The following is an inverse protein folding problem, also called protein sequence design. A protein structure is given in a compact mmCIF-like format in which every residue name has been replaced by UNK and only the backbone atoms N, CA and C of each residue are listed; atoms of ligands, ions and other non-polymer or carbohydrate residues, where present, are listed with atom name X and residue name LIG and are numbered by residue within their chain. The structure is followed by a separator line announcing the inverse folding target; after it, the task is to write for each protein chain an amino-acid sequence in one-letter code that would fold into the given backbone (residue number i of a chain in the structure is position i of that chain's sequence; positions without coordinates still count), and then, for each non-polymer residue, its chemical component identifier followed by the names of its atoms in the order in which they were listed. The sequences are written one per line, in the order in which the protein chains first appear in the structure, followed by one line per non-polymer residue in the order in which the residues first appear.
data_IF_091742110195
#
_entry.id   IF_091742110195
#
_cell.length_a   1.000
_cell.length_b   1.000
_cell.length_c   1.000
_cell.angle_alpha   90.00
_cell.angle_beta   90.00
_cell.angle_gamma   90.00
#
_symmetry.space_group_name_H-M   'P 1'
#
loop_
_entity.id
_entity.type
_entity.pdbx_description
1 polymer ?
#
# COMPACT_ATOMS: atom_id res chain seq x y z
N UNK A 1 -6.81 19.62 3.24
CA UNK A 1 -7.15 18.24 3.69
C UNK A 1 -6.31 17.90 4.30
N UNK A 2 -6.19 17.18 5.49
CA UNK A 2 -5.05 17.18 6.58
C UNK A 2 -4.65 15.89 6.41
N UNK A 3 -3.47 15.53 5.70
CA UNK A 3 -2.64 14.34 5.71
C UNK A 3 -2.44 13.12 6.41
N UNK A 4 -2.99 12.06 6.04
CA UNK A 4 -3.28 11.07 7.07
C UNK A 4 -2.64 10.36 7.76
N UNK A 5 -1.96 9.93 9.34
CA UNK A 5 -1.09 9.51 9.99
C UNK A 5 -0.67 7.91 9.03
N UNK A 6 0.50 7.53 8.96
CA UNK A 6 0.62 6.50 8.35
C UNK A 6 1.22 5.53 9.75
N UNK A 7 0.41 4.46 9.72
CA UNK A 7 0.73 3.59 10.82
C UNK A 7 1.42 2.34 10.11
N UNK A 8 2.13 1.31 10.62
CA UNK A 8 2.75 0.03 10.18
C UNK A 8 2.46 -0.75 11.10
N UNK A 9 2.12 -2.52 10.39
CA UNK A 9 1.76 -3.54 10.99
C UNK A 9 3.29 -3.96 11.60
N UNK A 10 3.53 -4.35 11.94
CA UNK A 10 5.26 -5.59 12.31
C UNK A 10 5.51 -6.11 11.19
N UNK A 11 4.50 -6.67 10.74
CA UNK A 11 4.56 -7.81 9.38
C UNK A 11 5.68 -6.66 8.43
N UNK A 12 4.89 -5.76 7.81
CA UNK A 12 5.05 -4.54 7.34
C UNK A 12 6.73 -4.13 7.31
N UNK A 13 6.71 -4.11 8.50
CA UNK A 13 8.12 -3.35 9.19
C UNK A 13 9.45 -4.41 8.93
N UNK A 14 9.10 -5.49 9.02
CA UNK A 14 10.01 -7.02 8.37
C UNK A 14 10.14 -6.91 7.39
N UNK A 15 9.09 -6.63 6.38
CA UNK A 15 9.24 -6.96 5.34
C UNK A 15 9.85 -5.98 4.31
N UNK A 16 9.24 -5.05 4.68
CA UNK A 16 10.01 -3.65 4.07
C UNK A 16 11.24 -3.23 4.14
N UNK A 17 12.00 -4.37 5.04
CA UNK A 17 13.56 -4.33 5.48
C UNK A 17 14.48 -5.32 4.03
N UNK A 18 13.52 -6.72 3.77
CA UNK A 18 13.81 -7.54 2.92
C UNK A 18 13.69 -6.76 1.74
N UNK A 19 12.58 -6.38 1.01
CA UNK A 19 12.36 -5.79 -0.33
C UNK A 19 13.11 -4.46 -0.98
N UNK A 20 13.43 -3.74 -0.05
CA UNK A 20 14.35 -2.40 -0.23
C UNK A 20 15.97 -2.99 -0.10
N UNK A 21 16.25 -4.32 0.44
CA UNK A 21 17.50 -5.30 0.07
C UNK A 21 17.61 -6.24 -1.14
N UNK A 22 16.47 -6.41 -2.01
CA UNK A 22 15.82 -7.19 -3.37
C UNK A 22 16.41 -6.08 -4.07
N UNK A 23 17.39 -6.81 -5.36
CA UNK A 23 17.17 -6.67 -6.47
C UNK A 23 16.29 -5.87 -7.57
N UNK A 24 14.94 -6.67 -7.21
CA UNK A 24 14.04 -6.90 -8.00
C UNK A 24 12.93 -5.76 -7.63
N UNK A 25 12.70 -5.28 -6.36
CA UNK A 25 11.88 -4.66 -5.72
C UNK A 25 12.86 -2.97 -6.23
N UNK A 26 14.15 -2.78 -6.44
CA UNK A 26 14.65 -1.65 -7.13
C UNK A 26 14.04 -0.86 -7.97
N UNK A 27 13.47 -1.28 -9.06
CA UNK A 27 11.97 -0.36 -9.83
C UNK A 27 10.98 0.62 -8.92
N UNK A 28 10.69 -0.26 -7.88
CA UNK A 28 9.59 0.23 -6.90
C UNK A 28 9.64 1.51 -6.15
N UNK A 29 10.88 1.20 -5.74
CA UNK A 29 11.42 2.18 -5.07
C UNK A 29 12.51 3.36 -5.84
N UNK A 30 13.10 3.15 -6.33
CA UNK A 30 14.29 3.72 -7.53
C UNK A 30 14.35 4.32 -8.59
N UNK A 31 13.30 3.58 -9.42
CA UNK A 31 12.57 4.21 -10.44
C UNK A 31 11.56 5.29 -11.00
N UNK A 32 11.70 6.40 -11.76
CA UNK A 32 10.06 7.04 -11.74
C UNK A 32 9.08 6.14 -12.31
N UNK A 33 7.87 6.49 -11.98
CA UNK A 33 6.52 6.39 -12.78
C UNK A 33 7.12 7.33 -14.35
N UNK A 34 6.54 6.60 -15.01
CA UNK A 34 6.14 7.54 -16.21
C UNK A 34 5.29 8.25 -15.75
N UNK A 35 5.13 9.33 -16.89
CA UNK A 35 4.47 10.54 -16.63
C UNK A 35 2.94 9.91 -16.89
N UNK A 36 2.45 9.25 -17.86
CA UNK A 36 1.25 8.32 -18.32
C UNK A 36 0.52 7.99 -17.22
N UNK A 37 1.32 7.49 -16.22
CA UNK A 37 1.09 6.41 -14.79
C UNK A 37 0.23 7.41 -13.47
N UNK A 38 1.45 8.60 -13.79
CA UNK A 38 1.51 9.69 -12.96
C UNK A 38 0.37 10.93 -13.10
N UNK A 39 -0.19 10.95 -14.51
CA UNK A 39 -1.07 11.80 -15.03
C UNK A 39 -0.78 13.31 -14.49
N UNK A 40 0.38 13.36 -13.87
CA UNK A 40 0.18 14.84 -13.43
C UNK A 40 2.14 15.13 -13.16
N UNK A 41 2.23 16.51 -13.64
CA UNK A 41 3.69 16.55 -13.32
C UNK A 41 4.44 17.14 -11.84
N UNK A 42 3.55 17.12 -11.38
CA UNK A 42 3.43 17.32 -9.63
C UNK A 42 4.34 16.13 -9.12
N UNK A 43 4.13 14.97 -9.70
CA UNK A 43 4.31 13.52 -9.01
C UNK A 43 5.72 13.38 -9.98
N UNK A 44 6.34 13.80 -10.70
CA UNK A 44 7.06 13.58 -12.03
C UNK A 44 8.30 13.21 -10.95
N UNK A 45 9.22 12.06 -11.25
CA UNK A 45 10.34 11.45 -10.93
C UNK A 45 9.95 11.00 -9.95
N UNK A 46 8.54 10.51 -9.06
CA UNK A 46 8.67 9.83 -8.12
C UNK A 46 8.10 8.39 -8.19
N UNK A 47 9.17 7.63 -7.82
CA UNK A 47 9.34 6.26 -7.78
C UNK A 47 8.08 5.75 -7.10
N UNK A 48 7.31 4.32 -7.65
CA UNK A 48 5.88 3.87 -7.57
C UNK A 48 5.37 4.03 -5.76
N UNK A 49 6.44 3.19 -5.16
CA UNK A 49 6.05 3.18 -3.56
C UNK A 49 5.85 4.64 -3.21
N UNK A 50 6.99 5.89 -3.23
CA UNK A 50 6.54 6.74 -2.85
C UNK A 50 5.51 7.68 -3.61
N UNK A 51 4.55 7.41 -4.93
CA UNK A 51 3.97 7.71 -5.40
C UNK A 51 2.50 7.60 -4.99
N UNK A 52 2.62 6.06 -4.53
CA UNK A 52 1.17 5.53 -4.19
C UNK A 52 1.16 6.01 -2.24
N UNK A 53 1.98 5.90 -1.94
CA UNK A 53 1.99 6.42 -0.39
C UNK A 53 1.60 7.83 0.11
N UNK A 54 1.94 8.75 -0.87
CA UNK A 54 1.85 10.25 -1.22
C UNK A 54 0.22 10.29 -1.57
N UNK A 55 -0.29 9.92 -2.81
CA UNK A 55 -1.93 9.57 -2.80
C UNK A 55 -2.34 9.11 -1.55
N UNK A 56 -2.33 8.32 -0.96
CA UNK A 56 -3.01 7.37 -0.15
C UNK A 56 -3.16 8.09 1.11
N UNK A 57 -1.88 8.75 1.38
CA UNK A 57 -1.78 9.75 2.69
C UNK A 57 -2.90 10.91 2.56
N UNK A 58 -2.85 11.82 0.97
CA UNK A 58 -3.94 12.29 0.79
C UNK A 58 -5.21 12.14 0.45
N UNK A 59 -5.84 10.97 0.44
CA UNK A 59 -7.02 10.53 0.47
C UNK A 59 -6.94 10.91 -0.92
N UNK A 60 -6.01 11.05 -1.75
CA UNK A 60 -6.78 10.60 -3.61
C UNK A 60 -6.81 9.14 -4.02
N UNK A 61 -7.60 8.98 -5.00
CA UNK A 61 -7.99 8.06 -5.99
C UNK A 61 -6.16 7.49 -6.11
N UNK A 62 -5.86 6.27 -6.45
CA UNK A 62 -5.02 5.76 -7.18
C UNK A 62 -5.03 5.74 -8.66
N UNK A 63 -4.28 5.59 -9.42
CA UNK A 63 -4.80 5.32 -11.14
C UNK A 63 -4.68 3.84 -11.72
N UNK A 64 -5.77 3.45 -12.09
CA UNK A 64 -6.07 2.31 -12.41
C UNK A 64 -4.85 1.38 -12.30
N UNK A 65 -3.77 2.17 -13.22
CA UNK A 65 -2.45 1.13 -13.31
C UNK A 65 -2.26 0.36 -11.80
N UNK A 66 -2.29 0.74 -10.95
CA UNK A 66 -2.13 0.23 -9.45
C UNK A 66 -3.26 -1.14 -9.44
N UNK A 67 -4.51 -1.25 -10.25
CA UNK A 67 -4.78 -2.57 -9.85
C UNK A 67 -5.39 -2.80 -8.76
N UNK A 68 -5.95 -1.46 -8.05
CA UNK A 68 -6.49 -1.87 -6.21
C UNK A 68 -7.65 -2.44 -6.07
N UNK A 69 -7.71 -3.40 -5.26
CA UNK A 69 -8.82 -4.29 -5.18
C UNK A 69 -8.84 -4.40 -3.67
N UNK A 70 -10.25 -4.64 -3.45
CA UNK A 70 -10.61 -5.60 -1.84
C UNK A 70 -9.87 -6.73 -1.77
N UNK A 71 -9.26 -6.88 -0.75
CA UNK A 71 -8.87 -8.02 -0.14
C UNK A 71 -9.75 -8.68 1.22
N UNK A 72 -10.15 -10.23 1.19
CA UNK A 72 -10.48 -10.90 2.29
C UNK A 72 -9.64 -11.35 3.31
N UNK A 73 -8.76 -10.73 3.86
CA UNK A 73 -7.67 -11.54 5.26
C UNK A 73 -8.81 -12.09 6.13
N UNK A 74 -8.03 -12.97 6.72
CA UNK A 74 -8.61 -14.41 7.81
C UNK A 74 -9.25 -13.29 8.96
N UNK A 75 -10.00 -13.69 9.71
CA UNK A 75 -10.78 -12.41 10.90
C UNK A 75 -9.63 -12.49 11.96
N UNK A 76 -8.52 -13.35 12.28
CA UNK A 76 -7.50 -12.97 13.50
C UNK A 76 -6.85 -11.88 13.12
N UNK A 77 -6.39 -11.68 11.88
CA UNK A 77 -5.24 -10.75 11.21
C UNK A 77 -6.64 -9.45 10.96
N UNK A 78 -7.74 -9.49 10.59
CA UNK A 78 -8.48 -8.11 10.58
C UNK A 78 -9.03 -7.37 12.22
N UNK A 79 -9.12 -8.48 13.01
CA UNK A 79 -9.18 -8.23 14.72
C UNK A 79 -7.78 -7.50 14.80
N UNK A 80 -6.87 -8.15 14.35
CA UNK A 80 -5.58 -7.12 14.90
C UNK A 80 -5.28 -5.72 14.04
N UNK A 81 -6.32 -5.74 12.83
CA UNK A 81 -6.11 -4.63 12.23
C UNK A 81 -6.99 -3.23 12.84
N UNK A 82 -8.41 -4.07 13.25
CA UNK A 82 -9.23 -3.52 14.37
C UNK A 82 -8.89 -3.01 15.44
N UNK A 83 -8.30 -3.50 16.32
CA UNK A 83 -7.59 -2.88 17.18
C UNK A 83 -6.50 -1.42 17.16
N UNK A 84 -5.11 -1.88 15.71
CA UNK A 84 -4.48 -0.77 15.23
C UNK A 84 -5.37 0.25 14.87
N UNK A 85 -7.04 -0.01 14.50
CA UNK A 85 -7.47 1.45 14.13
C UNK A 85 -8.38 2.05 15.05
N UNK A 86 -8.51 1.15 16.19
CA UNK A 86 -9.48 1.51 16.79
C UNK A 86 -10.88 1.55 16.49
N UNK A 87 -11.19 0.14 15.03
CA UNK A 87 -12.35 -0.31 14.56
C UNK A 87 -13.16 -1.49 15.40
N UNK A 88 -14.20 -1.51 14.54
CA UNK A 88 -14.98 -2.74 14.87
C UNK A 88 -14.23 -3.49 13.81
N UNK A 89 -14.01 -4.92 13.92
CA UNK A 89 -13.76 -5.85 12.88
C UNK A 89 -14.41 -5.95 11.58
N UNK A 90 -15.47 -5.58 11.86
CA UNK A 90 -16.54 -5.71 10.73
C UNK A 90 -16.56 -4.32 9.62
N UNK A 91 -15.62 -3.29 10.13
CA UNK A 91 -15.51 -2.14 9.72
C UNK A 91 -14.34 -1.94 8.76
N UNK A 92 -13.34 -2.81 9.23
CA UNK A 92 -12.02 -3.06 8.62
C UNK A 92 -12.44 -3.83 7.16
N UNK A 93 -11.56 -2.28 6.22
CA UNK A 93 -11.72 -2.72 4.97
C UNK A 93 -10.14 -2.05 4.33
N UNK A 94 -9.49 -3.77 4.02
CA UNK A 94 -8.26 -4.17 3.71
C UNK A 94 -8.07 -4.32 2.01
N UNK A 95 -7.75 -3.21 1.24
CA UNK A 95 -7.28 -3.40 0.09
C UNK A 95 -5.56 -3.46 -0.37
N UNK A 96 -6.08 -4.89 -1.09
CA UNK A 96 -4.56 -4.74 -2.35
C UNK A 96 -4.12 -4.06 -2.97
N UNK A 97 -2.81 -3.55 -4.30
CA UNK A 97 -2.61 -3.15 -5.16
C UNK A 97 -1.06 -3.34 -5.58
N UNK A 98 -0.75 -4.05 -6.67
CA UNK A 98 0.65 -3.86 -7.65
C UNK A 98 1.16 -3.20 -7.80
N UNK A 99 2.34 -2.83 -7.68
CA UNK A 99 3.56 -1.60 -7.72
C UNK A 99 3.98 -1.57 -9.30
N UNK A 100 3.59 -3.15 -10.17
CA UNK A 100 4.68 -3.05 -11.08
C UNK A 100 3.31 -3.28 -12.41
N UNK A 101 1.95 -3.35 -12.09
CA UNK A 101 0.58 -2.91 -12.96
C UNK A 101 0.09 -4.73 -12.88
N UNK A 102 -1.72 -4.13 -13.50
CA UNK A 102 -2.34 -5.75 -12.83
C UNK A 102 -1.71 -7.01 -12.73
N UNK A 103 -0.73 -7.48 -13.78
CA UNK A 103 0.28 -8.90 -13.83
C UNK A 103 1.71 -9.00 -13.14
N UNK A 104 1.73 -7.82 -11.94
CA UNK A 104 2.66 -7.40 -11.24
C UNK A 104 3.10 -7.59 -10.06
N UNK A 105 4.02 -8.70 -9.33
CA UNK A 105 4.75 -9.39 -8.61
C UNK A 105 4.74 -8.73 -7.58
N UNK A 106 4.63 -7.13 -6.91
CA UNK A 106 5.25 -6.55 -6.19
C UNK A 106 3.80 -5.85 -5.49
N UNK A 107 3.19 -6.15 -4.21
CA UNK A 107 2.43 -6.27 -3.91
C UNK A 107 2.39 -5.22 -2.46
N UNK A 108 1.32 -4.28 -2.43
CA UNK A 108 1.27 -3.55 -0.73
C UNK A 108 -0.37 -3.83 -0.44
N UNK A 109 -0.68 -4.37 0.76
CA UNK A 109 -1.43 -4.82 1.15
C UNK A 109 -1.59 -3.62 2.48
N UNK A 110 -2.77 -2.74 2.41
CA UNK A 110 -3.38 -1.82 3.32
C UNK A 110 -4.30 -1.53 4.07
N UNK A 111 -4.55 -0.72 4.53
CA UNK A 111 -6.29 0.20 5.19
C UNK A 111 -5.94 1.09 5.33
N UNK A 112 -7.03 1.93 4.84
CA UNK A 112 -7.00 3.85 5.00
C UNK A 112 -8.30 3.74 5.95
N UNK A 113 -8.51 4.63 6.92
CA UNK A 113 -9.61 5.14 7.42
C UNK A 113 -9.67 6.93 7.28
N UNK A 114 -10.50 7.26 6.79
CA UNK A 114 -10.51 8.90 6.57
C UNK A 114 -11.33 9.29 7.66
N UNK A 115 -11.85 8.85 8.66
CA UNK A 115 -12.52 9.38 9.70
C UNK A 115 -11.41 9.48 11.02
N UNK A 116 -10.59 8.20 10.92
CA UNK A 116 -9.43 8.54 12.10
C UNK A 116 -8.33 9.05 11.43
N UNK A 117 -8.06 9.17 9.98
CA UNK A 117 -7.28 10.04 9.42
C UNK A 117 -5.84 9.49 9.22
N UNK A 118 -6.04 8.14 9.49
CA UNK A 118 -5.35 6.99 9.50
C UNK A 118 -4.92 5.83 7.94
N UNK A 119 -3.44 5.82 7.44
CA UNK A 119 -2.97 5.13 6.21
C UNK A 119 -2.46 4.20 7.38
N UNK A 120 -2.87 2.65 7.10
CA UNK A 120 -2.51 1.55 8.07
C UNK A 120 -1.22 0.27 6.93
N UNK A 121 -0.19 0.46 6.81
CA UNK A 121 0.08 -0.25 6.01
C UNK A 121 0.53 -2.11 6.68
N UNK A 122 0.11 -3.07 6.26
CA UNK A 122 -0.42 -4.40 6.56
C UNK A 122 1.07 -5.68 6.20
N UNK A 123 0.93 -5.17 4.86
CA UNK A 123 2.00 -6.39 4.34
C UNK A 123 2.55 -5.59 2.81
N UNK A 124 3.73 -6.14 2.89
CA UNK A 124 4.80 -5.78 1.23
C UNK A 124 5.20 -6.97 0.93
N UNK A 125 5.30 -7.30 -0.64
CA UNK A 125 5.60 -8.61 -0.90
C UNK A 125 5.07 -9.39 -2.32
N UNK A 126 5.88 -10.23 -2.49
CA UNK A 126 5.08 -11.15 -3.21
C UNK A 126 4.20 -11.80 -3.46
N UNK A 127 3.20 -11.96 -4.40
CA UNK A 127 2.37 -13.08 -3.90
C UNK A 127 2.61 -14.08 -2.96
N UNK A 128 3.62 -14.97 -3.30
CA UNK A 128 4.26 -15.89 -2.56
C UNK A 128 4.52 -15.32 -1.49
N UNK A 129 4.90 -14.27 -1.12
CA UNK A 129 5.57 -13.12 0.38
C UNK A 129 4.42 -13.37 1.22
N UNK A 130 3.38 -13.22 0.75
CA UNK A 130 2.22 -12.85 1.56
C UNK A 130 0.93 -13.61 1.42
N UNK A 131 0.58 -14.52 0.52
CA UNK A 131 0.00 -15.67 0.52
C UNK A 131 0.54 -16.81 0.40
N UNK A 132 1.56 -17.54 0.22
CA UNK A 132 1.91 -18.18 0.16
C UNK A 132 2.25 -19.47 1.78
#
# INVERSE_FOLDING_TARGET
MMMKTIKYASLFRSEAKKVHRSKRWKPIFNEPLPIEVTGSTQYQGLAPFDFVVALLQDGQSLPSYFYVHPLTLPRKTRANIARALNKSVNEVQCLELHFDGHNGDHLLVYSSDDDANILYLIAIGTHSDIFG
#
